data_IF_289306182791
#
_entry.id   IF_289306182791
#
_cell.length_a   1.000
_cell.length_b   1.000
_cell.length_c   1.000
_cell.angle_alpha   90.00
_cell.angle_beta   90.00
_cell.angle_gamma   90.00
#
_symmetry.space_group_name_H-M   'P 1'
#
loop_
_entity.id
_entity.type
_entity.pdbx_description
1 polymer ?
#
# COMPACT_ATOMS: atom_id res chain seq x y z
N UNK A 1 -10.30 23.21 8.26
CA UNK A 1 -9.22 22.65 9.44
C UNK A 1 -7.90 23.32 9.18
N UNK A 2 -7.36 23.72 10.44
CA UNK A 2 -5.88 24.21 9.95
C UNK A 2 -4.96 23.01 9.72
N UNK A 3 -3.99 23.23 8.70
CA UNK A 3 -2.76 22.19 8.51
C UNK A 3 -2.25 21.46 10.39
N UNK A 4 -1.91 20.33 10.03
CA UNK A 4 -1.02 19.97 11.04
C UNK A 4 0.50 20.43 11.42
N UNK A 5 0.98 21.20 12.57
CA UNK A 5 1.80 21.39 12.44
C UNK A 5 3.50 20.90 11.39
N UNK A 6 4.06 22.09 10.40
CA UNK A 6 5.00 21.31 9.80
C UNK A 6 4.21 20.67 8.40
N UNK A 7 2.90 20.63 8.15
CA UNK A 7 2.95 20.08 7.35
C UNK A 7 2.21 20.98 6.16
N UNK A 8 2.19 22.29 6.66
CA UNK A 8 2.29 23.19 5.32
C UNK A 8 3.41 23.50 5.05
N UNK A 9 4.64 23.77 5.68
CA UNK A 9 5.72 23.86 4.81
C UNK A 9 6.11 23.03 3.66
N UNK A 10 5.35 21.31 4.02
CA UNK A 10 5.72 19.95 3.11
C UNK A 10 4.77 20.41 2.15
N UNK A 11 3.76 20.75 2.18
CA UNK A 11 2.43 20.93 1.16
C UNK A 11 2.03 21.88 0.92
N UNK A 12 2.97 22.26 -0.14
CA UNK A 12 3.20 24.26 -0.32
C UNK A 12 2.22 24.05 -1.91
N UNK A 13 1.52 23.41 -2.07
CA UNK A 13 0.27 23.70 -2.86
C UNK A 13 -0.92 23.87 -2.24
N UNK A 14 -1.60 24.96 -2.61
CA UNK A 14 -2.98 25.28 -1.60
C UNK A 14 -4.50 24.69 -2.24
N UNK A 15 -4.18 23.92 -3.15
CA UNK A 15 -5.52 22.87 -3.74
C UNK A 15 -5.46 22.15 -3.11
N UNK A 16 -4.45 21.33 -2.34
CA UNK A 16 -4.40 19.87 -1.89
C UNK A 16 -4.65 19.87 -0.55
N UNK A 17 -4.72 21.53 -0.04
CA UNK A 17 -4.90 21.34 1.83
C UNK A 17 -6.50 20.72 1.99
N UNK A 18 -7.42 21.04 1.29
CA UNK A 18 -8.90 20.68 1.57
C UNK A 18 -8.86 18.76 1.33
N UNK A 19 -7.52 18.36 0.59
CA UNK A 19 -7.31 16.71 0.93
C UNK A 19 -7.08 16.44 1.59
N UNK A 20 -5.85 16.88 2.08
CA UNK A 20 -5.43 16.56 4.11
C UNK A 20 -6.37 15.41 4.86
N UNK A 21 -6.21 14.55 5.03
CA UNK A 21 -6.97 13.20 6.13
C UNK A 21 -6.14 12.53 6.50
N UNK A 22 -6.85 11.85 7.53
CA UNK A 22 -6.68 10.50 8.32
C UNK A 22 -5.77 9.51 7.75
N UNK A 23 -5.03 8.39 8.25
CA UNK A 23 -4.84 6.99 7.59
C UNK A 23 -6.17 6.14 7.69
N UNK A 24 -7.15 6.40 8.21
CA UNK A 24 -8.32 5.79 8.44
C UNK A 24 -8.98 5.79 7.35
N UNK A 25 -8.97 7.43 7.18
CA UNK A 25 -10.17 7.86 6.20
C UNK A 25 -9.72 7.55 4.50
N UNK A 26 -7.83 7.88 5.01
CA UNK A 26 -7.37 7.22 3.27
C UNK A 26 -6.98 6.27 2.86
N UNK A 27 -7.61 5.27 4.26
CA UNK A 27 -7.32 3.75 3.72
C UNK A 27 -9.15 3.17 3.22
N UNK A 28 -9.78 3.86 4.17
CA UNK A 28 -11.26 3.54 3.34
C UNK A 28 -11.46 3.97 1.94
N UNK A 29 -10.57 4.87 1.22
CA UNK A 29 -10.76 4.67 -0.12
C UNK A 29 -9.85 3.83 -0.60
N UNK A 30 -9.60 2.63 -0.32
CA UNK A 30 -9.19 1.40 -0.88
C UNK A 30 -10.19 0.51 -0.88
N UNK A 31 -10.58 0.29 -2.23
CA UNK A 31 -11.64 -0.84 -2.15
C UNK A 31 -11.26 -1.82 -2.02
N UNK A 32 -11.93 -3.15 -1.33
CA UNK A 32 -11.65 -4.24 -1.31
C UNK A 32 -11.26 -4.88 -2.98
N UNK A 33 -10.78 -5.67 -3.45
CA UNK A 33 -9.85 -6.31 -4.16
C UNK A 33 -9.63 -5.31 -5.16
N UNK A 34 -9.00 -3.96 -4.82
CA UNK A 34 -8.43 -3.53 -5.30
C UNK A 34 -6.62 -3.76 -5.49
N UNK A 35 -6.33 -3.32 -6.75
CA UNK A 35 -4.63 -3.54 -6.94
C UNK A 35 -3.95 -2.40 -6.51
N UNK A 36 -3.37 -1.95 -5.41
CA UNK A 36 -2.71 -1.09 -4.50
C UNK A 36 -1.10 -0.67 -5.17
N UNK A 37 -0.67 -0.09 -5.20
CA UNK A 37 0.41 -0.26 -5.55
C UNK A 37 1.14 1.26 -4.42
N UNK A 38 2.43 0.77 -3.61
CA UNK A 38 2.60 1.15 -2.81
C UNK A 38 4.01 1.63 -2.38
N UNK A 39 4.95 2.56 -2.29
CA UNK A 39 6.54 2.95 -2.43
C UNK A 39 6.89 2.33 -1.12
N UNK A 40 8.32 1.99 -1.64
CA UNK A 40 8.95 1.38 -0.71
C UNK A 40 10.06 0.56 -1.17
N UNK A 41 11.48 0.61 -1.08
CA UNK A 41 12.25 -0.92 -0.97
C UNK A 41 13.19 -0.80 -0.05
N UNK A 42 13.65 -2.02 0.23
CA UNK A 42 13.84 -2.49 1.79
C UNK A 42 13.09 -1.80 3.17
N UNK A 43 13.75 -1.12 4.00
CA UNK A 43 13.71 -0.65 4.99
C UNK A 43 13.69 0.88 4.48
N UNK A 44 13.17 1.47 3.30
CA UNK A 44 13.55 3.00 2.96
C UNK A 44 12.15 3.36 2.24
N UNK A 45 11.72 4.43 2.21
CA UNK A 45 10.64 5.29 1.71
C UNK A 45 9.83 4.40 1.43
N UNK A 46 9.05 3.30 2.75
CA UNK A 46 8.25 1.81 2.80
C UNK A 46 7.00 3.37 3.55
N UNK A 47 5.55 3.10 2.95
CA UNK A 47 4.69 3.60 4.20
C UNK A 47 4.55 2.80 5.37
N UNK A 48 3.88 4.07 6.26
CA UNK A 48 3.61 3.29 7.77
C UNK A 48 2.37 3.76 8.06
N UNK A 49 1.60 4.58 8.24
CA UNK A 49 0.53 4.71 8.44
C UNK A 49 -0.84 3.97 7.96
N UNK A 50 -0.62 4.63 6.28
CA UNK A 50 -1.85 4.03 5.47
C UNK A 50 -2.05 2.29 5.99
N UNK A 51 -1.11 1.87 5.68
CA UNK A 51 -0.91 0.07 5.62
C UNK A 51 -1.81 -0.27 6.89
N UNK A 52 -0.88 0.01 8.35
CA UNK A 52 -1.83 -0.23 9.33
C UNK A 52 -3.21 0.14 9.11
N UNK A 53 -3.98 1.60 8.82
CA UNK A 53 -5.13 1.35 8.95
C UNK A 53 -5.95 0.47 8.50
N UNK A 54 -5.32 0.43 6.97
CA UNK A 54 -5.98 -0.54 5.91
C UNK A 54 -6.13 -2.05 6.66
N UNK A 55 -4.48 -2.40 7.08
CA UNK A 55 -4.88 -3.89 7.89
C UNK A 55 -5.72 -3.85 8.93
N UNK A 56 -5.93 -3.04 9.74
CA UNK A 56 -6.94 -3.18 11.10
C UNK A 56 -8.25 -2.88 9.89
N UNK A 57 -8.30 -2.20 8.92
CA UNK A 57 -10.06 -2.33 8.68
C UNK A 57 -10.19 -3.77 7.82
N UNK A 58 -9.33 -3.95 7.00
CA UNK A 58 -9.67 -5.69 6.27
C UNK A 58 -9.57 -6.68 7.70
N UNK A 59 -9.00 -6.83 8.88
CA UNK A 59 -9.17 -7.60 10.04
C UNK A 59 -10.20 -7.32 10.44
N UNK A 60 -11.14 -5.96 10.47
CA UNK A 60 -12.11 -5.70 11.16
C UNK A 60 -13.73 -6.85 10.06
N UNK A 61 -13.33 -6.30 8.64
CA UNK A 61 -13.98 -6.89 7.88
C UNK A 61 -14.01 -8.34 7.95
N UNK A 62 -13.08 -9.12 8.30
CA UNK A 62 -12.71 -10.44 8.25
C UNK A 62 -13.44 -10.84 9.45
N UNK A 63 -13.52 -10.15 10.79
CA UNK A 63 -14.39 -10.16 11.79
C UNK A 63 -15.75 -10.15 11.71
N UNK A 64 -16.15 -9.54 11.05
CA UNK A 64 -17.75 -9.28 10.28
C UNK A 64 -17.99 -10.78 9.17
N UNK A 65 -17.31 -11.50 9.16
CA UNK A 65 -17.66 -12.35 8.37
C UNK A 65 -16.91 -12.27 6.47
N UNK A 66 -16.52 -11.26 6.11
CA UNK A 66 -16.13 -11.19 4.92
C UNK A 66 -14.51 -11.23 4.68
N UNK A 67 -14.39 -12.57 4.64
CA UNK A 67 -13.05 -13.48 4.79
C UNK A 67 -12.04 -13.13 3.45
N UNK A 68 -13.32 -12.90 2.59
CA UNK A 68 -12.17 -12.92 0.67
C UNK A 68 -11.98 -11.12 0.85
N UNK A 69 -12.08 -10.36 1.83
CA UNK A 69 -11.52 -8.61 1.88
C UNK A 69 -10.27 -8.63 1.84
N UNK A 70 -9.46 -8.68 0.99
CA UNK A 70 -8.28 -8.48 0.33
C UNK A 70 -7.67 -7.95 -0.61
N UNK A 71 -6.45 -7.31 -1.03
CA UNK A 71 -5.91 -6.46 -2.17
C UNK A 71 -5.21 -6.96 -2.85
N UNK A 72 -4.50 -6.67 -4.09
CA UNK A 72 -3.32 -7.50 -4.48
C UNK A 72 -2.69 -5.95 -4.09
N UNK A 73 -1.35 -6.32 -3.66
CA UNK A 73 0.09 -5.71 -3.10
C UNK A 73 1.20 -5.77 -3.90
N UNK A 74 1.49 -4.23 -4.77
CA UNK A 74 2.56 -4.06 -5.58
C UNK A 74 3.42 -2.96 -5.09
N UNK A 75 4.33 -3.48 -5.09
CA UNK A 75 5.67 -2.64 -4.47
C UNK A 75 6.99 -2.42 -5.49
N UNK A 76 8.02 -1.57 -4.87
CA UNK A 76 9.37 -1.73 -5.31
C UNK A 76 10.20 -2.98 -5.49
N UNK A 77 9.42 -3.27 -3.98
CA UNK A 77 10.65 -4.44 -3.53
C UNK A 77 10.06 -4.98 -2.31
N UNK A 78 10.93 -5.70 -1.52
CA UNK A 78 10.03 -6.11 0.09
C UNK A 78 10.24 -4.64 0.73
N UNK A 79 9.42 -4.47 2.04
CA UNK A 79 9.09 -3.69 2.77
C UNK A 79 9.11 -3.96 4.14
N UNK A 80 8.80 -3.10 4.84
CA UNK A 80 9.22 -3.80 6.32
C UNK A 80 7.92 -4.20 7.22
N UNK A 81 8.31 -4.53 8.45
CA UNK A 81 6.99 -5.17 9.23
C UNK A 81 5.42 -3.93 9.59
N UNK A 82 5.45 -2.99 9.39
CA UNK A 82 4.75 -1.80 9.17
C UNK A 82 3.46 -2.17 7.53
N UNK A 83 4.25 -2.55 6.96
CA UNK A 83 3.44 -2.79 5.55
C UNK A 83 3.34 -3.92 5.33
N UNK A 84 4.51 -4.76 4.78
CA UNK A 84 4.20 -6.47 4.71
C UNK A 84 3.60 -6.78 5.61
N UNK A 85 4.22 -7.14 6.81
CA UNK A 85 3.84 -7.36 7.48
C UNK A 85 2.69 -7.53 8.80
N UNK A 86 2.48 -6.03 8.40
CA UNK A 86 0.73 -5.64 8.82
C UNK A 86 -0.29 -6.53 7.91
N UNK A 87 -0.25 -6.39 6.62
CA UNK A 87 -1.16 -6.25 6.15
C UNK A 87 -1.15 -7.85 5.98
N UNK A 88 0.12 -8.44 5.60
CA UNK A 88 0.10 -10.04 5.82
C UNK A 88 -0.78 -10.73 7.48
N UNK A 89 -0.09 -10.22 8.30
CA UNK A 89 -0.92 -10.32 9.82
C UNK A 89 -2.61 -10.52 9.30
N UNK A 90 -2.96 -9.44 8.89
CA UNK A 90 -4.58 -9.66 8.60
C UNK A 90 -4.88 -9.79 7.65
N UNK A 91 -4.26 -10.71 7.07
CA UNK A 91 -4.70 -11.70 5.78
C UNK A 91 -5.36 -10.99 4.72
N UNK A 92 -4.98 -9.87 4.79
CA UNK A 92 -5.30 -8.55 3.99
C UNK A 92 -4.58 -8.75 2.42
N UNK A 93 -3.84 -9.43 1.93
CA UNK A 93 -2.84 -9.63 0.87
C UNK A 93 -3.76 -10.83 0.15
N UNK A 94 -4.41 -10.59 -1.37
CA UNK A 94 -4.81 -11.35 -2.24
C UNK A 94 -3.39 -11.74 -2.84
N UNK A 95 -2.57 -10.73 -3.70
CA UNK A 95 -1.53 -11.14 -4.75
C UNK A 95 -0.17 -10.06 -3.92
N UNK A 96 0.33 -10.61 -3.96
CA UNK A 96 1.95 -10.19 -3.48
C UNK A 96 3.34 -9.71 -4.89
N UNK A 97 3.50 -8.40 -5.32
CA UNK A 97 4.59 -8.51 -6.10
C UNK A 97 5.13 -7.31 -5.86
N UNK A 98 6.62 -7.34 -6.82
CA UNK A 98 7.63 -8.47 -6.87
C UNK A 98 8.20 -8.71 -5.57
N UNK A 99 9.20 -8.91 -5.45
CA UNK A 99 9.90 -9.65 -4.51
C UNK A 99 9.63 -8.96 -2.94
N UNK A 100 9.59 -9.86 -1.82
CA UNK A 100 9.51 -9.67 -0.63
C UNK A 100 10.44 -10.36 0.44
N UNK A 101 10.48 -10.45 1.49
CA UNK A 101 11.83 -10.06 2.99
C UNK A 101 10.74 -10.74 4.11
N UNK A 102 9.49 -9.88 4.31
CA UNK A 102 8.68 -10.34 5.25
C UNK A 102 8.52 -11.97 5.56
N UNK A 103 8.79 -12.29 7.07
CA UNK A 103 8.42 -13.81 7.26
C UNK A 103 6.89 -14.65 7.23
N UNK A 104 5.87 -13.52 7.64
CA UNK A 104 5.06 -13.50 7.82
C UNK A 104 4.21 -13.82 6.45
N UNK A 105 4.50 -12.42 5.46
CA UNK A 105 4.50 -12.89 4.12
C UNK A 105 4.62 -13.98 3.06
N UNK A 106 6.00 -14.70 3.55
CA UNK A 106 6.69 -15.63 3.68
C UNK A 106 6.18 -16.81 3.69
N UNK A 107 5.69 -17.21 5.26
CA UNK A 107 4.50 -18.26 5.82
C UNK A 107 3.18 -18.42 4.85
N UNK A 108 2.67 -16.88 4.26
CA UNK A 108 1.31 -17.60 4.01
C UNK A 108 1.62 -17.54 2.05
N UNK A 109 2.61 -17.42 1.69
CA UNK A 109 3.02 -17.39 -0.15
C UNK A 109 3.06 -19.52 0.17
N UNK A 110 4.23 -19.67 1.50
CA UNK A 110 4.53 -21.25 1.44
C UNK A 110 3.37 -22.02 2.06
N UNK A 111 2.62 -21.86 2.56
CA UNK A 111 1.38 -22.17 2.91
C UNK A 111 -0.06 -22.31 1.68
N UNK A 112 0.45 -21.03 0.38
CA UNK A 112 -0.85 -21.29 -0.25
C UNK A 112 -1.48 -20.19 -0.30
N UNK A 113 -1.82 -19.39 0.82
CA UNK A 113 -2.79 -18.42 1.41
C UNK A 113 -2.89 -17.14 0.71
N UNK A 114 -1.74 -16.89 0.32
CA UNK A 114 -1.31 -15.25 -0.65
C UNK A 114 -0.82 -15.72 -2.06
N UNK A 115 -1.73 -15.44 -3.00
CA UNK A 115 -0.98 -15.40 -4.82
C UNK A 115 0.51 -14.74 -4.19
N UNK A 116 1.94 -14.99 -5.16
CA UNK A 116 3.12 -14.44 -5.29
C UNK A 116 3.28 -14.54 -6.59
N UNK A 117 3.69 -13.13 -7.42
CA UNK A 117 4.63 -13.14 -8.57
C UNK A 117 6.00 -12.36 -7.99
N UNK A 118 6.96 -13.29 -8.09
CA UNK A 118 8.27 -12.96 -8.31
C UNK A 118 8.85 -12.57 -9.75
N UNK A 119 9.23 -11.50 -10.12
CA UNK A 119 9.68 -10.96 -10.99
C UNK A 119 11.03 -9.63 -11.01
N UNK A 120 11.57 -9.68 -11.77
CA UNK A 120 12.93 -8.42 -11.82
C UNK A 120 12.21 -7.03 -11.78
N UNK A 121 12.55 -6.67 -10.99
CA UNK A 121 12.31 -4.97 -10.11
C UNK A 121 12.18 -4.18 -11.72
N UNK A 122 13.24 -4.09 -11.82
CA UNK A 122 12.94 -3.58 -13.34
C UNK A 122 12.21 -3.86 -14.64
N UNK A 123 11.30 -4.58 -14.46
CA UNK A 123 10.26 -5.09 -15.33
C UNK A 123 9.00 -4.72 -14.86
N UNK A 124 9.16 -4.48 -13.39
CA UNK A 124 7.39 -4.08 -12.58
C UNK A 124 7.08 -2.89 -13.53
N UNK A 125 7.96 -1.82 -13.85
CA UNK A 125 6.93 -0.42 -14.34
C UNK A 125 6.39 -0.55 -15.61
N UNK A 126 7.33 -1.59 -16.74
CA UNK A 126 7.24 -2.33 -18.02
C UNK A 126 5.73 -2.58 -17.62
N UNK A 127 5.66 -3.86 -16.57
CA UNK A 127 4.08 -5.09 -16.68
C UNK A 127 3.44 -4.10 -16.43
N UNK A 128 3.17 -3.33 -15.20
CA UNK A 128 2.07 -2.41 -15.29
C UNK A 128 1.93 -1.62 -15.94
N UNK A 129 2.68 -0.87 -16.82
CA UNK A 129 2.62 0.42 -18.00
C UNK A 129 1.78 -0.76 -19.30
N UNK A 130 2.42 -1.93 -19.33
CA UNK A 130 1.59 -2.33 -20.24
C UNK A 130 0.29 -3.69 -20.21
N UNK A 131 -0.23 -3.59 -19.16
CA UNK A 131 -1.52 -3.91 -18.80
C UNK A 131 -1.52 -5.20 -18.46
N UNK A 132 -0.38 -5.83 -18.48
CA UNK A 132 -0.20 -7.60 -18.35
C UNK A 132 -0.22 -7.42 -16.71
N UNK A 133 0.13 -7.00 -15.92
CA UNK A 133 -0.46 -7.44 -14.35
C UNK A 133 -2.11 -7.04 -13.79
N UNK A 134 -2.64 -6.47 -15.09
CA UNK A 134 -4.15 -5.72 -14.93
C UNK A 134 -3.76 -4.72 -14.12
N UNK A 135 -4.95 -4.33 -14.17
CA UNK A 135 -5.21 -2.40 -13.85
C UNK A 135 -4.48 -2.27 -12.40
N UNK A 136 -3.95 -1.02 -12.56
CA UNK A 136 -3.36 -0.39 -10.74
C UNK A 136 -4.58 0.60 -10.53
N UNK A 137 -5.56 0.06 -9.59
CA UNK A 137 -6.54 0.93 -9.13
C UNK A 137 -6.24 2.82 -8.22
N UNK A 138 -5.03 2.37 -7.06
CA UNK A 138 -4.90 3.23 -6.61
C UNK A 138 -2.90 3.15 -5.87
N UNK A 139 -2.36 4.22 -5.99
CA UNK A 139 -0.98 4.24 -5.45
C UNK A 139 -1.24 5.18 -4.55
N UNK A 140 -0.09 4.70 -3.17
CA UNK A 140 0.06 5.29 -1.82
C UNK A 140 1.68 5.58 -2.10
N UNK A 141 1.65 7.00 -2.55
CA UNK A 141 3.76 7.49 -1.93
C UNK A 141 3.94 7.61 -1.08
N UNK A 142 5.29 7.26 -0.37
CA UNK A 142 5.24 8.50 0.72
C UNK A 142 6.47 9.06 0.13
N UNK A 143 6.12 10.99 0.75
CA UNK A 143 6.76 11.97 -0.14
C UNK A 143 7.81 12.63 1.29
N UNK A 144 8.58 13.24 0.79
CA UNK A 144 8.93 14.35 1.79
C UNK A 144 8.14 15.71 1.85
N UNK A 145 7.72 16.03 1.05
CA UNK A 145 7.23 17.40 0.37
C UNK A 145 6.07 17.05 -1.06
N UNK A 146 5.24 18.11 -1.33
CA UNK A 146 4.66 18.09 -2.86
C UNK A 146 5.22 19.75 -2.93
N UNK A 147 5.07 19.94 -3.99
CA UNK A 147 6.11 21.24 -4.23
C UNK A 147 4.44 22.20 -5.09
N UNK A 148 4.60 23.41 -5.06
CA UNK A 148 3.65 23.53 -6.06
C UNK A 148 3.43 23.41 -7.51
N UNK A 149 2.31 22.85 -8.26
CA UNK A 149 1.74 22.46 -9.15
C UNK A 149 2.01 20.59 -9.38
N UNK A 150 2.51 20.20 -8.46
CA UNK A 150 2.74 18.88 -7.94
C UNK A 150 3.52 17.80 -7.95
N UNK A 151 4.50 18.91 -8.15
CA UNK A 151 6.15 18.04 -8.49
C UNK A 151 6.66 17.40 -7.02
#
# INVERSE_FOLDING_TARGET
MPLPPGLAERLQDPRLHAKVMGADEAAALIAVGANVGMSGFTGAAYLKAVPQALAARLAALHAAGQTQARIGLWTGGSTGPELDGALARAQGIEMRLPYQSDPTCRQQINAGHMLYNDMHLSHVAQAVWSGLLGHLDIAVVEVAGILPGGG
#
